data_IF_562884640438
#
_entry.id   IF_562884640438
#
_cell.length_a   1.000
_cell.length_b   1.000
_cell.length_c   1.000
_cell.angle_alpha   90.00
_cell.angle_beta   90.00
_cell.angle_gamma   90.00
#
_symmetry.space_group_name_H-M   'P 1'
#
loop_
_entity.id
_entity.type
_entity.pdbx_description
1 polymer ?
#
# COMPACT_ATOMS: atom_id res chain seq x y z
N UNK A 1 -19.63 3.73 -14.81
CA UNK A 1 -19.01 4.60 -13.79
C UNK A 1 -18.26 4.26 -12.60
N UNK A 2 -17.23 5.34 -12.50
CA UNK A 2 -16.38 4.66 -11.50
C UNK A 2 -16.96 5.62 -10.40
N UNK A 3 -17.34 5.49 -9.01
CA UNK A 3 -17.90 5.82 -7.66
C UNK A 3 -16.84 6.11 -6.45
N UNK A 4 -16.29 4.87 -6.41
CA UNK A 4 -15.06 4.69 -5.37
C UNK A 4 -13.92 4.52 -5.81
N UNK A 5 -12.75 5.49 -5.19
CA UNK A 5 -11.50 5.04 -5.22
C UNK A 5 -10.87 4.35 -4.08
N UNK A 6 -10.27 3.24 -4.07
CA UNK A 6 -9.37 2.13 -3.07
C UNK A 6 -7.49 2.76 -3.58
N UNK A 7 -7.50 2.95 -2.24
CA UNK A 7 -6.14 3.44 -2.31
C UNK A 7 -5.09 2.28 -1.85
N UNK A 8 -4.08 2.25 -2.16
CA UNK A 8 -3.40 1.66 -1.20
C UNK A 8 -2.70 2.49 0.02
N UNK A 9 -1.12 2.30 0.35
CA UNK A 9 -1.20 2.87 1.50
C UNK A 9 0.47 3.13 0.99
N UNK A 10 1.69 2.12 1.35
CA UNK A 10 2.94 1.91 1.30
C UNK A 10 3.26 2.10 -0.11
N UNK A 11 4.07 3.52 -0.49
CA UNK A 11 4.30 4.10 -1.85
C UNK A 11 3.21 4.58 -2.38
N UNK A 12 2.38 4.77 -1.95
CA UNK A 12 0.73 5.60 -2.67
C UNK A 12 0.78 6.30 -2.36
N UNK A 13 -0.14 6.27 -0.90
CA UNK A 13 -0.55 7.63 0.01
C UNK A 13 0.65 8.33 0.64
N UNK A 14 1.45 7.87 1.38
CA UNK A 14 2.54 7.53 1.76
C UNK A 14 3.88 7.10 1.64
N UNK A 15 5.39 7.47 1.87
CA UNK A 15 6.34 7.76 1.49
C UNK A 15 6.97 6.84 2.70
N UNK A 16 6.88 5.31 3.11
CA UNK A 16 6.95 4.69 4.94
C UNK A 16 8.59 3.79 4.71
N UNK A 17 9.51 4.07 3.61
CA UNK A 17 10.33 3.05 2.91
C UNK A 17 11.45 3.64 4.30
N UNK A 18 11.64 4.61 4.49
CA UNK A 18 12.73 4.74 5.76
C UNK A 18 12.49 4.32 7.06
N UNK A 19 11.02 4.03 7.47
CA UNK A 19 10.37 3.07 8.36
C UNK A 19 10.93 1.51 8.51
N UNK A 20 10.08 1.15 7.25
CA UNK A 20 10.16 -0.04 6.77
C UNK A 20 11.71 -0.60 6.86
N UNK A 21 12.89 0.01 5.97
CA UNK A 21 14.04 -0.18 5.52
C UNK A 21 15.08 -0.43 6.66
N UNK A 22 15.09 0.68 7.76
CA UNK A 22 15.31 0.60 8.65
C UNK A 22 15.25 -0.05 9.68
N UNK A 23 13.75 -0.50 9.77
CA UNK A 23 13.33 -2.03 10.40
C UNK A 23 13.44 -3.37 10.24
N UNK A 24 13.53 -3.50 8.74
CA UNK A 24 14.45 -4.49 8.52
C UNK A 24 15.96 -4.73 8.65
N UNK A 25 16.60 -3.80 8.20
CA UNK A 25 17.79 -3.71 8.84
C UNK A 25 17.92 -4.00 10.58
N UNK A 26 17.20 -3.52 11.15
CA UNK A 26 17.30 -3.39 12.94
C UNK A 26 17.17 -5.20 13.01
N UNK A 27 15.99 -6.02 12.16
CA UNK A 27 15.93 -7.32 12.16
C UNK A 27 16.94 -7.99 12.06
N UNK A 28 17.55 -7.99 10.88
CA UNK A 28 18.33 -8.10 10.52
C UNK A 28 19.78 -8.37 11.03
N UNK A 29 20.11 -7.22 11.75
CA UNK A 29 21.42 -7.79 12.64
C UNK A 29 21.59 -8.36 13.58
N UNK A 30 19.89 -8.90 14.23
CA UNK A 30 19.68 -9.85 15.25
C UNK A 30 20.18 -11.03 14.49
N UNK A 31 20.39 -11.76 13.15
CA UNK A 31 20.59 -12.86 12.59
C UNK A 31 22.36 -12.46 12.27
N UNK A 32 23.02 -11.33 12.21
CA UNK A 32 24.54 -11.12 12.30
C UNK A 32 24.43 -10.58 10.60
N UNK A 33 23.38 -10.01 9.91
CA UNK A 33 23.30 -10.07 8.42
C UNK A 33 23.32 -8.52 8.96
N UNK A 34 24.07 -7.63 8.33
CA UNK A 34 24.17 -6.44 8.19
C UNK A 34 24.27 -5.62 6.94
N UNK A 35 22.90 -5.85 5.96
CA UNK A 35 22.12 -5.06 5.09
C UNK A 35 22.41 -4.03 4.47
N UNK A 36 23.48 -3.15 3.74
CA UNK A 36 23.41 -2.04 3.17
C UNK A 36 22.83 -1.47 1.44
N UNK A 37 22.26 -2.70 0.86
CA UNK A 37 22.05 -2.95 -0.66
C UNK A 37 20.64 -2.13 -0.28
N UNK A 38 20.41 -0.79 -0.67
CA UNK A 38 19.03 -0.43 -0.37
C UNK A 38 17.88 -0.59 -1.34
N UNK A 39 18.29 -1.14 -2.16
CA UNK A 39 17.93 -2.04 -3.35
C UNK A 39 17.19 -3.10 -3.03
N UNK A 40 17.83 -3.75 -2.59
CA UNK A 40 17.55 -5.11 -1.59
C UNK A 40 16.49 -5.28 -0.98
N UNK A 41 16.91 -3.82 0.15
CA UNK A 41 16.14 -3.04 1.65
C UNK A 41 14.49 -2.44 0.45
N UNK A 42 14.45 -2.06 -0.59
CA UNK A 42 13.27 -1.69 -1.20
C UNK A 42 12.05 -2.56 -1.46
N UNK A 43 12.74 -3.49 -1.34
CA UNK A 43 11.98 -5.12 -1.87
C UNK A 43 10.87 -5.18 -0.66
N UNK A 44 11.28 -4.87 0.54
CA UNK A 44 10.46 -5.27 1.99
C UNK A 44 9.06 -4.51 1.44
N UNK A 45 9.21 -3.35 0.78
CA UNK A 45 7.95 -2.09 0.73
C UNK A 45 6.76 -3.21 -0.33
N UNK A 46 5.74 -3.65 0.33
CA UNK A 46 4.34 -3.64 -0.31
C UNK A 46 4.39 -5.29 -0.27
N UNK A 47 5.22 -6.05 -0.40
CA UNK A 47 5.01 -7.67 0.37
C UNK A 47 4.92 -7.79 1.21
N UNK A 48 4.30 -9.37 1.80
CA UNK A 48 4.10 -9.99 3.19
C UNK A 48 5.73 -9.67 3.48
N UNK A 49 5.79 -9.29 5.03
CA UNK A 49 7.49 -9.10 5.27
C UNK A 49 7.65 -10.64 5.50
N UNK A 50 6.85 -11.95 5.99
CA UNK A 50 7.26 -13.65 6.26
C UNK A 50 7.76 -13.93 4.99
N UNK A 51 7.34 -13.67 3.50
CA UNK A 51 7.81 -13.77 2.60
C UNK A 51 8.97 -13.01 1.79
N UNK A 52 9.18 -11.83 2.20
CA UNK A 52 10.09 -10.82 1.71
C UNK A 52 11.89 -11.68 2.68
N UNK A 53 11.44 -12.51 4.01
CA UNK A 53 12.61 -12.34 4.80
C UNK A 53 13.02 -14.16 4.19
N UNK A 54 11.97 -14.87 3.69
CA UNK A 54 12.14 -16.07 3.29
C UNK A 54 12.90 -15.93 1.98
N UNK A 55 12.38 -15.65 1.03
CA UNK A 55 12.58 -14.94 -0.11
C UNK A 55 14.42 -14.23 -0.37
N UNK A 56 14.08 -13.54 0.20
CA UNK A 56 15.59 -12.18 -0.25
C UNK A 56 16.56 -13.24 0.80
N UNK A 57 16.69 -13.93 2.25
CA UNK A 57 17.61 -13.97 2.71
C UNK A 57 17.72 -15.63 3.21
N UNK A 58 17.06 -15.88 2.49
CA UNK A 58 16.97 -17.80 2.73
C UNK A 58 16.17 -18.05 4.12
N UNK A 59 15.57 -17.45 4.59
CA UNK A 59 15.58 -17.29 6.26
C UNK A 59 14.56 -19.07 6.51
N UNK A 60 14.66 -20.07 7.12
CA UNK A 60 13.34 -20.95 7.48
C UNK A 60 12.02 -20.29 8.04
N UNK A 61 11.12 -21.03 7.56
CA UNK A 61 10.14 -20.34 8.63
C UNK A 61 9.97 -19.81 9.74
N UNK A 62 10.01 -20.12 10.76
CA UNK A 62 10.85 -19.88 12.10
C UNK A 62 11.69 -18.87 11.56
N UNK A 63 13.07 -18.84 11.61
CA UNK A 63 13.53 -17.57 11.48
C UNK A 63 12.85 -16.31 10.89
N UNK A 64 11.93 -16.22 9.79
CA UNK A 64 10.94 -15.25 9.18
C UNK A 64 10.33 -14.84 10.28
N UNK A 65 9.49 -15.80 10.99
CA UNK A 65 8.63 -15.68 11.84
C UNK A 65 9.74 -14.66 13.17
N UNK A 66 10.71 -15.27 13.81
CA UNK A 66 11.42 -14.32 14.39
C UNK A 66 12.46 -12.62 14.24
N UNK A 67 12.48 -12.88 12.46
CA UNK A 67 12.37 -11.71 12.08
C UNK A 67 11.79 -10.45 12.09
N UNK A 68 10.23 -10.99 11.71
CA UNK A 68 9.43 -10.07 11.74
C UNK A 68 9.00 -10.15 13.31
N UNK A 69 9.23 -10.55 14.06
CA UNK A 69 8.82 -10.67 15.46
C UNK A 69 9.86 -9.00 15.95
N UNK A 70 11.13 -9.36 15.47
CA UNK A 70 11.86 -8.05 16.05
C UNK A 70 11.82 -6.91 14.71
N UNK A 71 11.40 -6.90 13.53
CA UNK A 71 11.25 -5.83 12.86
C UNK A 71 10.03 -4.66 13.66
N UNK A 72 8.81 -5.40 13.98
CA UNK A 72 7.44 -5.21 15.21
C UNK A 72 8.26 -4.35 16.13
N UNK A 73 9.43 -5.12 16.96
CA UNK A 73 10.07 -4.28 18.28
C UNK A 73 10.73 -3.08 17.79
N UNK A 74 11.58 -2.37 16.57
CA UNK A 74 11.40 -1.46 16.41
C UNK A 74 10.66 -0.30 15.37
N UNK A 75 9.64 -1.11 14.78
CA UNK A 75 8.84 -0.45 13.37
C UNK A 75 7.58 0.15 14.12
N UNK A 76 7.03 -0.23 15.34
CA UNK A 76 5.91 -0.11 15.81
C UNK A 76 6.07 1.22 16.67
N UNK A 77 6.86 1.14 17.53
CA UNK A 77 7.65 2.06 18.32
C UNK A 77 8.04 3.62 17.65
N UNK A 78 8.91 3.29 16.34
CA UNK A 78 9.49 4.79 15.88
C UNK A 78 9.44 4.43 14.23
N UNK A 79 9.49 3.10 14.27
CA UNK A 79 9.16 3.05 12.16
C UNK A 79 8.29 3.35 11.69
N UNK A 80 6.88 3.46 12.52
CA UNK A 80 5.33 3.63 11.90
C UNK A 80 5.70 5.18 11.51
N UNK A 81 6.50 5.68 12.29
CA UNK A 81 6.31 7.63 12.14
C UNK A 81 7.65 7.95 11.29
N UNK A 82 8.61 7.53 10.88
CA UNK A 82 9.52 7.71 9.97
C UNK A 82 8.75 7.70 8.41
N UNK A 83 7.93 8.55 7.99
CA UNK A 83 7.34 8.59 6.71
C UNK A 83 6.44 9.75 6.49
N UNK A 84 6.63 9.73 5.22
CA UNK A 84 5.79 10.69 5.15
C UNK A 84 5.12 11.21 3.53
N UNK A 85 3.86 12.40 3.86
CA UNK A 85 2.75 12.14 2.68
C UNK A 85 3.45 11.95 1.80
N UNK A 86 3.27 11.57 0.39
CA UNK A 86 3.39 12.50 -0.95
C UNK A 86 3.09 13.57 -1.09
N UNK A 87 3.77 14.77 -1.84
CA UNK A 87 2.80 15.72 -2.29
C UNK A 87 2.03 16.01 -2.61
N UNK A 88 0.76 16.43 -2.48
CA UNK A 88 -0.49 16.98 -3.17
C UNK A 88 -1.76 15.51 -2.81
N UNK A 89 -0.75 15.11 -1.52
CA UNK A 89 -1.95 13.72 -1.38
C UNK A 89 -2.97 14.10 -0.68
N UNK A 90 -2.87 15.30 0.60
CA UNK A 90 -4.29 15.85 1.08
C UNK A 90 -5.31 16.45 0.26
N UNK A 91 -4.79 17.51 -0.60
CA UNK A 91 -5.50 17.97 -1.84
C UNK A 91 -5.86 17.29 -2.73
N UNK A 92 -5.68 16.08 -3.47
CA UNK A 92 -5.68 15.62 -4.20
C UNK A 92 -7.77 14.72 -3.51
N UNK A 93 -7.18 13.61 -2.45
CA UNK A 93 -8.13 13.50 -1.12
C UNK A 93 -9.56 14.60 -1.26
N UNK A 94 -8.93 15.66 -0.50
CA UNK A 94 -10.24 16.48 -0.59
C UNK A 94 -10.65 17.04 -1.88
N UNK A 95 -9.93 17.22 -3.22
CA UNK A 95 -10.50 17.41 -4.61
C UNK A 95 -11.94 15.86 -4.92
N UNK A 96 -11.30 14.51 -4.51
CA UNK A 96 -12.14 13.64 -5.02
C UNK A 96 -13.60 13.66 -4.28
N UNK A 97 -13.61 13.92 -2.84
CA UNK A 97 -14.61 13.99 -1.85
C UNK A 97 -15.41 15.10 -2.52
N UNK A 98 -15.18 16.15 -2.95
CA UNK A 98 -15.46 17.27 -3.57
C UNK A 98 -16.53 17.00 -4.41
N UNK A 99 -15.94 16.38 -5.78
CA UNK A 99 -16.48 15.73 -6.94
C UNK A 99 -17.01 14.40 -6.61
N UNK A 100 -17.77 14.40 -5.33
CA UNK A 100 -18.53 13.05 -5.08
C UNK A 100 -18.31 11.68 -4.91
N UNK A 101 -17.00 11.47 -5.26
CA UNK A 101 -16.61 10.61 -5.11
C UNK A 101 -16.17 9.31 -3.48
N UNK A 102 -16.28 8.28 -3.05
CA UNK A 102 -16.22 7.59 -2.08
C UNK A 102 -14.40 7.28 -2.25
N UNK A 103 -13.97 7.48 -0.95
CA UNK A 103 -12.03 7.47 -0.84
C UNK A 103 -12.35 6.31 0.21
N UNK A 104 -11.45 5.32 -0.26
CA UNK A 104 -11.18 3.68 0.73
C UNK A 104 -9.80 3.54 0.82
N UNK A 105 -9.67 3.17 1.81
CA UNK A 105 -8.08 2.48 1.79
C UNK A 105 -8.10 1.26 2.24
N UNK A 106 -7.04 0.39 0.73
CA UNK A 106 -7.00 -1.04 0.65
C UNK A 106 -5.89 -1.30 0.79
N UNK A 107 -5.27 -1.85 1.74
CA UNK A 107 -3.58 -1.70 1.72
C UNK A 107 -3.51 -3.23 2.72
N UNK A 108 -2.30 -3.92 2.29
CA UNK A 108 -1.53 -4.99 2.93
C UNK A 108 -0.87 -4.67 4.54
N UNK A 109 -1.33 -3.64 4.81
CA UNK A 109 -0.68 -2.70 6.03
C UNK A 109 -1.59 -3.31 6.62
N UNK A 110 -1.39 -3.93 7.91
CA UNK A 110 -2.36 -3.97 9.25
C UNK A 110 -3.47 -2.34 9.26
N UNK A 111 -4.69 -2.76 9.65
CA UNK A 111 -5.30 -2.04 9.67
C UNK A 111 -4.96 -0.70 11.10
N UNK A 112 -4.87 -1.21 12.16
CA UNK A 112 -4.97 -0.41 13.26
C UNK A 112 -2.97 0.42 12.54
N UNK A 113 -2.28 -0.30 11.97
CA UNK A 113 -1.04 0.99 11.37
C UNK A 113 -1.41 2.34 10.38
N UNK A 114 -2.36 1.47 9.57
CA UNK A 114 -2.20 2.54 8.99
C UNK A 114 -3.42 3.70 9.22
N UNK A 115 -4.35 3.19 10.35
CA UNK A 115 -4.98 4.60 11.12
C UNK A 115 -4.02 5.31 11.64
N UNK A 116 -3.22 4.39 12.55
CA UNK A 116 -2.31 5.82 12.98
C UNK A 116 -1.54 6.70 12.50
N UNK A 117 -1.50 6.51 11.43
CA UNK A 117 -0.10 6.99 10.43
C UNK A 117 -1.44 8.10 9.93
N UNK A 118 -2.88 7.82 9.23
CA UNK A 118 -4.05 8.59 9.44
C UNK A 118 -4.06 9.94 9.86
N UNK A 119 -3.97 9.41 11.07
CA UNK A 119 -4.29 10.08 12.51
C UNK A 119 -3.59 11.33 12.89
N UNK A 120 -2.42 10.94 12.09
CA UNK A 120 -1.18 11.73 12.99
C UNK A 120 -0.96 13.06 11.39
N UNK A 121 -1.44 12.37 10.33
CA UNK A 121 -1.41 13.38 9.33
C UNK A 121 -3.00 14.47 9.58
N UNK A 122 -3.94 14.14 10.19
CA UNK A 122 -5.44 14.41 10.09
C UNK A 122 -6.08 13.76 8.52
N UNK A 123 -5.88 12.75 7.92
CA UNK A 123 -6.43 12.51 6.99
C UNK A 123 -7.36 11.53 7.04
N UNK A 124 -7.51 10.54 7.95
CA UNK A 124 -8.32 9.71 8.52
C UNK A 124 -10.05 9.59 8.13
N UNK A 125 -10.30 11.28 8.34
CA UNK A 125 -11.74 12.11 8.30
C UNK A 125 -12.06 11.85 6.70
N UNK A 126 -10.93 11.61 5.55
CA UNK A 126 -11.03 11.81 4.35
C UNK A 126 -11.55 10.45 3.92
N UNK A 127 -11.28 9.38 4.48
CA UNK A 127 -11.82 8.24 4.01
C UNK A 127 -13.06 7.01 4.50
N UNK A 128 -14.18 7.00 3.63
CA UNK A 128 -14.88 6.07 4.38
C UNK A 128 -14.83 4.96 4.92
N UNK A 129 -13.96 4.68 4.64
CA UNK A 129 -13.30 3.32 5.22
C UNK A 129 -11.71 2.94 5.28
N UNK A 130 -11.03 2.56 6.26
CA UNK A 130 -9.53 2.16 6.22
C UNK A 130 -9.63 0.44 6.35
N UNK A 131 -9.53 -0.35 5.33
CA UNK A 131 -9.12 -1.58 5.28
C UNK A 131 -7.61 -2.32 5.07
N UNK A 132 -6.84 -3.27 6.00
CA UNK A 132 -5.85 -3.08 5.77
C UNK A 132 -5.81 -4.44 5.93
N UNK A 133 -4.90 -5.77 6.17
CA UNK A 133 -4.41 -7.36 6.97
C UNK A 133 -4.62 -7.20 8.49
N UNK A 134 -4.70 -7.92 8.81
CA UNK A 134 -4.73 -8.46 10.80
C UNK A 134 -3.57 -8.97 11.00
N UNK A 135 -3.47 -8.94 12.07
CA UNK A 135 -2.07 -9.73 12.90
C UNK A 135 -2.21 -11.08 12.68
N UNK A 136 -3.33 -11.74 12.75
CA UNK A 136 -3.94 -12.85 12.53
C UNK A 136 -3.54 -13.89 11.45
N UNK A 137 -3.11 -12.89 10.46
CA UNK A 137 -3.42 -13.30 9.34
C UNK A 137 -4.68 -13.15 8.01
N UNK A 138 -5.58 -12.91 8.81
CA UNK A 138 -7.42 -12.37 8.08
C UNK A 138 -6.77 -11.15 7.24
N UNK A 139 -7.40 -11.69 6.02
CA UNK A 139 -7.43 -10.62 5.03
C UNK A 139 -5.53 -10.19 4.16
N UNK A 140 -4.61 -11.57 4.40
CA UNK A 140 -3.60 -11.53 4.57
C UNK A 140 -3.02 -10.98 2.52
N UNK A 141 -3.74 -11.23 1.91
CA UNK A 141 -4.05 -10.87 0.25
C UNK A 141 -4.20 -9.64 -0.45
N UNK A 142 -3.85 -9.07 -1.15
CA UNK A 142 -4.25 -7.79 -1.82
C UNK A 142 -5.73 -8.07 -2.27
N UNK A 143 -5.75 -9.13 -2.58
CA UNK A 143 -7.28 -9.29 -3.25
C UNK A 143 -8.51 -9.68 -2.38
N UNK A 144 -8.07 -10.56 -0.80
CA UNK A 144 -8.60 -9.87 0.57
C UNK A 144 -9.13 -8.80 0.86
N UNK A 145 -8.24 -8.24 0.58
CA UNK A 145 -9.07 -6.57 1.53
C UNK A 145 -9.51 -5.62 0.30
N UNK A 146 -8.90 -5.33 -1.00
CA UNK A 146 -9.93 -5.44 -1.88
C UNK A 146 -11.62 -5.52 -1.87
N UNK A 147 -11.89 -6.88 -1.70
CA UNK A 147 -13.05 -7.66 -1.63
C UNK A 147 -13.37 -6.73 0.01
N UNK A 148 -12.83 -7.05 0.83
CA UNK A 148 -13.54 -6.28 2.01
C UNK A 148 -14.12 -4.91 1.86
N UNK A 149 -12.88 -4.00 0.71
CA UNK A 149 -12.92 -2.63 1.20
C UNK A 149 -14.33 -2.17 0.21
N UNK A 150 -14.59 -2.66 -0.87
CA UNK A 150 -15.96 -3.37 -1.74
C UNK A 150 -17.08 -3.05 -0.90
N UNK A 151 -16.70 -4.79 0.00
CA UNK A 151 -18.55 -5.01 1.12
C UNK A 151 -18.57 -3.72 1.94
N UNK A 152 -17.64 -3.08 2.42
CA UNK A 152 -17.87 -2.12 3.27
C UNK A 152 -18.33 -0.70 2.39
N UNK A 153 -17.40 -0.20 1.61
CA UNK A 153 -18.20 0.67 0.98
C UNK A 153 -19.43 0.11 -0.08
N UNK A 154 -19.99 -0.64 -0.03
CA UNK A 154 -21.16 -1.48 -0.62
C UNK A 154 -21.13 -0.97 -2.39
N UNK A 155 -19.85 -0.92 -2.88
CA UNK A 155 -19.62 -0.73 -4.06
C UNK A 155 -18.95 -2.39 -4.82
N UNK A 156 -19.80 -1.54 -6.39
CA UNK A 156 -19.89 -3.00 -6.80
C UNK A 156 -18.97 -3.12 -7.74
N UNK A 157 -17.89 -3.80 -8.02
CA UNK A 157 -16.52 -4.02 -8.50
C UNK A 157 -16.44 -3.16 -9.88
N UNK A 158 -17.15 -3.20 -10.71
CA UNK A 158 -17.03 -2.05 -12.32
C UNK A 158 -17.38 -0.50 -11.53
N UNK A 159 -17.65 -0.15 -10.47
CA UNK A 159 -18.07 0.94 -10.12
C UNK A 159 -16.68 1.43 -8.89
N UNK A 160 -15.75 0.60 -8.89
CA UNK A 160 -14.77 0.52 -8.33
C UNK A 160 -13.26 0.70 -9.19
N UNK A 161 -12.07 1.62 -8.20
CA UNK A 161 -11.06 1.92 -8.76
C UNK A 161 -9.83 1.65 -8.15
N UNK A 162 -8.95 1.23 -8.37
CA UNK A 162 -8.21 0.28 -7.53
C UNK A 162 -6.64 2.09 -7.66
N UNK A 163 -6.16 2.19 -6.73
CA UNK A 163 -4.63 3.61 -6.91
C UNK A 163 -3.57 2.17 -5.91
N UNK A 164 -2.69 2.10 -6.98
CA UNK A 164 -1.36 1.39 -5.66
C UNK A 164 -0.28 1.41 -6.59
N UNK A 165 0.94 0.86 -6.12
CA UNK A 165 2.32 1.64 -6.49
C UNK A 165 3.01 -0.12 -6.66
N UNK A 166 2.53 -1.12 -6.83
CA UNK A 166 2.97 -2.62 -6.78
C UNK A 166 2.55 -3.57 -8.15
N UNK A 167 3.11 -4.21 -8.40
CA UNK A 167 2.59 -5.69 -9.16
C UNK A 167 1.18 -6.03 -8.15
N UNK A 168 1.07 -5.97 -7.00
CA UNK A 168 0.45 -6.99 -5.84
C UNK A 168 -1.21 -6.04 -6.00
N UNK A 169 -1.17 -4.67 -6.31
CA UNK A 169 -2.37 -4.01 -6.29
C UNK A 169 -2.95 -3.98 -7.44
N UNK A 170 -2.22 -4.01 -8.67
CA UNK A 170 -2.86 -4.02 -9.57
C UNK A 170 -3.44 -6.14 -10.18
N UNK A 171 -2.65 -7.05 -9.23
CA UNK A 171 -3.14 -8.57 -9.59
C UNK A 171 -4.18 -8.78 -8.95
N UNK A 172 -4.27 -8.14 -7.42
CA UNK A 172 -5.08 -8.18 -6.79
C UNK A 172 -5.87 -7.86 -7.10
N UNK A 173 -6.99 -6.38 -7.20
CA UNK A 173 -7.66 -6.20 -7.53
C UNK A 173 -7.83 -6.44 -9.24
N UNK A 174 -7.47 -6.71 -9.71
CA UNK A 174 -8.28 -7.68 -11.46
C UNK A 174 -8.66 -9.04 -10.56
N UNK A 175 -8.27 -10.04 -9.03
CA UNK A 175 -9.02 -10.84 -8.98
C UNK A 175 -10.17 -11.07 -8.41
N UNK A 176 -10.63 -8.90 -7.94
CA UNK A 176 -11.72 -9.05 -7.35
C UNK A 176 -12.67 -8.25 -8.95
N UNK A 177 -12.28 -8.26 -10.18
CA UNK A 177 -12.62 -7.46 -11.13
C UNK A 177 -12.77 -5.82 -11.03
N UNK A 178 -11.49 -5.40 -10.70
CA UNK A 178 -11.42 -3.87 -10.16
C UNK A 178 -9.88 -3.73 -10.82
N UNK A 179 -10.34 -2.39 -12.05
CA UNK A 179 -9.17 -1.89 -12.63
C UNK A 179 -8.43 -1.14 -11.65
N UNK A 180 -7.34 -0.99 -12.31
CA UNK A 180 -6.02 -0.71 -11.41
C UNK A 180 -5.30 0.55 -12.53
N UNK A 181 -5.14 1.99 -11.66
CA UNK A 181 -4.64 3.01 -11.78
C UNK A 181 -3.14 2.74 -11.28
N UNK A 182 -2.21 2.71 -11.85
CA UNK A 182 -0.50 2.18 -11.28
C UNK A 182 0.00 3.85 -11.16
N UNK A 183 0.78 3.50 -10.25
CA UNK A 183 1.27 5.23 -10.07
C UNK A 183 3.10 4.26 -10.09
N UNK A 184 4.04 5.12 -10.13
CA UNK A 184 5.74 5.02 -10.54
C UNK A 184 6.02 6.04 -9.23
N UNK A 185 5.88 7.08 -8.64
CA UNK A 185 6.51 8.10 -7.44
C UNK A 185 6.52 6.98 -6.86
N UNK A 186 6.17 5.71 -5.85
CA UNK A 186 6.14 4.59 -5.38
C UNK A 186 7.20 3.78 -5.47
N UNK A 187 7.11 2.58 -5.51
CA UNK A 187 8.11 1.43 -4.87
C UNK A 187 8.29 0.83 -6.69
N UNK A 188 7.42 0.88 -7.28
CA UNK A 188 7.52 0.24 -8.80
C UNK A 188 8.65 0.08 -9.48
N UNK A 189 9.38 -1.12 -9.85
CA UNK A 189 10.17 -1.52 -10.78
C UNK A 189 9.39 -0.80 -12.26
N UNK A 190 10.60 -0.33 -13.17
CA UNK A 190 10.22 0.20 -14.41
C UNK A 190 9.37 -1.12 -15.28
N UNK A 191 8.21 -0.88 -15.54
CA UNK A 191 7.41 -1.93 -16.57
C UNK A 191 6.83 -2.74 -15.67
N UNK A 192 6.69 -2.96 -14.48
CA UNK A 192 6.00 -3.92 -13.49
C UNK A 192 4.53 -3.68 -13.30
N UNK A 193 4.15 -2.50 -13.20
CA UNK A 193 2.89 -2.11 -13.59
C UNK A 193 1.88 -2.60 -14.69
N UNK A 194 2.67 -1.84 -16.06
CA UNK A 194 2.01 -2.75 -17.34
C UNK A 194 2.35 -4.18 -17.73
N UNK A 195 3.09 -4.77 -16.64
CA UNK A 195 3.50 -6.11 -17.11
C UNK A 195 2.34 -6.76 -16.00
N UNK A 196 2.00 -6.18 -15.10
CA UNK A 196 0.84 -6.77 -14.40
C UNK A 196 -0.65 -6.66 -14.87
N UNK A 197 -1.01 -5.77 -15.96
CA UNK A 197 -1.88 -5.50 -16.10
C UNK A 197 -2.91 -4.71 -15.90
N UNK A 198 -1.91 -3.07 -15.36
CA UNK A 198 -2.26 -2.08 -14.70
C UNK A 198 -3.19 -0.91 -16.09
N UNK A 199 -4.39 -0.41 -15.63
CA UNK A 199 -5.31 0.09 -17.13
C UNK A 199 -4.93 1.04 -17.23
N UNK A 200 -3.78 1.50 -16.44
CA UNK A 200 -3.38 2.65 -16.90
C UNK A 200 -2.02 2.86 -15.68
N UNK A 201 -1.30 4.07 -16.14
CA UNK A 201 -0.03 4.44 -15.32
C UNK A 201 0.18 5.99 -15.03
N UNK A 202 0.49 6.57 -14.16
CA UNK A 202 0.97 7.33 -13.85
C UNK A 202 1.97 8.03 -13.42
N UNK A 203 3.11 8.91 -13.53
CA UNK A 203 4.76 9.55 -12.50
C UNK A 203 4.13 10.44 -11.70
N UNK A 204 3.03 11.12 -11.02
CA UNK A 204 3.17 12.12 -10.50
C UNK A 204 1.82 11.86 -9.86
N UNK A 205 1.74 12.40 -8.40
CA UNK A 205 0.09 12.70 -7.90
C UNK A 205 -0.32 14.06 -8.47
N UNK A 206 0.03 14.55 -9.13
CA UNK A 206 -0.67 15.81 -9.74
C UNK A 206 -1.32 15.20 -11.00
N UNK A 207 -0.32 14.05 -12.10
CA UNK A 207 -1.09 13.45 -13.43
C UNK A 207 -2.14 12.96 -12.33
N UNK A 208 -2.19 11.57 -11.25
CA UNK A 208 -2.87 10.66 -10.63
C UNK A 208 -4.63 11.56 -10.59
N UNK A 209 -4.55 12.89 -10.22
CA UNK A 209 -5.50 13.30 -9.66
C UNK A 209 -6.11 14.30 -10.90
N UNK A 210 -5.58 14.50 -11.98
CA UNK A 210 -6.45 15.01 -13.16
C UNK A 210 -6.85 13.68 -13.95
N UNK A 211 -5.95 12.97 -14.38
CA UNK A 211 -6.54 10.79 -14.83
C UNK A 211 -7.96 10.51 -13.90
N UNK A 212 -8.07 10.65 -11.92
CA UNK A 212 -8.88 10.23 -11.45
C UNK A 212 -10.03 11.17 -11.78
N UNK A 213 -9.90 12.67 -11.70
CA UNK A 213 -10.82 13.37 -11.98
C UNK A 213 -12.39 12.82 -13.53
N UNK A 214 -11.11 12.95 -14.26
CA UNK A 214 -11.17 12.58 -15.65
C UNK A 214 -11.87 10.94 -16.28
N UNK A 215 -12.07 9.81 -15.43
CA UNK A 215 -11.33 8.91 -15.75
C UNK A 215 -12.82 7.91 -16.14
N UNK A 216 -13.87 8.88 -15.79
CA UNK A 216 -15.33 8.32 -16.11
C UNK A 216 -15.31 8.69 -18.12
N UNK A 217 -14.68 9.68 -18.41
CA UNK A 217 -15.28 10.74 -19.88
C UNK A 217 -13.78 10.19 -20.85
N UNK A 218 -13.06 9.01 -20.80
CA UNK A 218 -12.67 8.34 -21.41
C UNK A 218 -12.98 7.59 -22.21
#
# INVERSE_FOLDING_TARGET
>A
MIKTILFDFDGTLCDTGEGILRSVQYALEGFGIHETDTARLRKFVGPPLLDSFSELYAMTPEQAQAAVARYRERYLPVGIYECTLYPGIPELLERLRAHGFRVAVATGKPTPMARSILQRFDLERLFDCVIGCEYDGTRGTKAEVVAAALAETQTAPEAALMVGDRKYDVTGAAACGVPCLGVYYGYAEPGELEAAGAAAVVQTVAELGERLLHWNEA
#
